data_IF_964292879950
#
_entry.id   IF_964292879950
#
_cell.length_a   1.000
_cell.length_b   1.000
_cell.length_c   1.000
_cell.angle_alpha   90.00
_cell.angle_beta   90.00
_cell.angle_gamma   90.00
#
_symmetry.space_group_name_H-M   'P 1'
#
loop_
_entity.id
_entity.type
_entity.pdbx_description
1 polymer ?
#
# COMPACT_ATOMS: atom_id res chain seq x y z
N UNK A 1 -40.44 7.13 3.58
CA UNK A 1 -39.25 7.87 3.64
C UNK A 1 -38.66 6.60 4.34
N UNK A 2 -38.11 6.49 3.65
CA UNK A 2 -37.15 4.64 4.21
C UNK A 2 -35.70 5.34 4.70
N UNK A 3 -35.52 5.27 6.07
CA UNK A 3 -33.93 5.69 6.76
C UNK A 3 -33.15 4.52 6.18
N UNK A 4 -32.15 4.95 4.94
CA UNK A 4 -31.34 4.08 4.74
C UNK A 4 -30.40 4.01 6.01
N UNK A 5 -30.16 3.28 6.84
CA UNK A 5 -29.45 3.16 7.87
C UNK A 5 -27.70 3.05 7.01
N UNK A 6 -27.00 3.93 7.18
CA UNK A 6 -25.87 4.05 6.82
C UNK A 6 -24.93 2.87 7.18
N UNK A 7 -24.90 1.22 7.24
CA UNK A 7 -23.96 0.35 7.96
C UNK A 7 -22.48 1.01 7.48
N UNK A 8 -21.61 1.69 8.38
CA UNK A 8 -20.53 1.77 8.62
C UNK A 8 -20.12 0.29 8.47
N UNK A 9 -19.64 0.21 7.68
CA UNK A 9 -18.20 -1.70 7.14
C UNK A 9 -16.90 -0.97 7.65
N UNK A 10 -16.63 -1.14 9.24
CA UNK A 10 -15.25 -0.94 9.52
C UNK A 10 -14.22 -1.98 8.22
N UNK A 11 -13.81 -1.32 7.95
CA UNK A 11 -12.69 -2.51 6.99
C UNK A 11 -11.29 -2.41 8.41
N UNK A 12 -11.69 -3.85 8.92
CA UNK A 12 -10.66 -4.27 9.51
C UNK A 12 -9.44 -5.11 9.42
N UNK A 13 -8.67 -4.70 9.05
CA UNK A 13 -7.43 -5.23 8.65
C UNK A 13 -6.66 -6.03 9.84
N UNK A 14 -6.45 -7.39 9.38
CA UNK A 14 -5.77 -8.34 10.32
C UNK A 14 -4.35 -8.47 9.87
N UNK A 15 -3.71 -7.54 10.64
CA UNK A 15 -1.86 -8.27 10.76
C UNK A 15 -1.43 -8.78 11.63
N UNK A 16 -1.50 -10.26 11.37
CA UNK A 16 -0.73 -11.11 11.86
C UNK A 16 0.73 -11.29 11.72
N UNK A 17 1.17 -10.76 12.86
CA UNK A 17 3.04 -10.67 13.05
C UNK A 17 3.81 -11.81 13.50
N UNK A 18 3.98 -12.95 12.86
CA UNK A 18 4.66 -13.73 13.66
C UNK A 18 6.07 -13.55 14.14
N UNK A 19 6.50 -13.41 14.99
CA UNK A 19 8.03 -13.31 15.32
C UNK A 19 8.88 -14.36 15.97
N UNK A 20 9.43 -14.99 15.25
CA UNK A 20 10.08 -15.69 15.54
C UNK A 20 11.99 -15.01 15.73
N UNK A 21 12.25 -14.02 16.36
CA UNK A 21 13.54 -13.50 16.60
C UNK A 21 13.38 -12.93 17.67
N UNK A 22 14.63 -13.03 18.80
CA UNK A 22 14.76 -11.90 19.47
C UNK A 22 15.29 -10.96 19.12
N UNK A 23 14.68 -10.14 19.95
CA UNK A 23 15.02 -7.98 20.27
C UNK A 23 16.38 -7.65 19.78
N UNK A 24 17.08 -7.77 18.41
CA UNK A 24 17.69 -7.62 17.87
C UNK A 24 17.49 -6.05 17.57
N UNK A 25 17.49 -5.05 18.08
CA UNK A 25 17.76 -3.41 18.03
C UNK A 25 16.51 -2.86 18.30
N UNK A 26 16.66 -1.83 19.69
CA UNK A 26 16.04 -0.80 19.66
C UNK A 26 14.70 -0.46 19.72
N UNK A 27 14.10 -0.99 18.71
CA UNK A 27 12.28 -0.78 18.11
C UNK A 27 11.35 -2.20 19.16
N UNK A 28 10.78 -0.78 19.55
CA UNK A 28 9.43 -2.01 20.55
C UNK A 28 8.66 -2.96 19.56
N UNK A 29 7.93 -3.94 19.93
CA UNK A 29 7.34 -4.51 19.22
C UNK A 29 5.83 -4.12 18.85
N UNK A 30 5.44 -2.86 19.46
CA UNK A 30 4.07 -2.16 18.83
C UNK A 30 4.55 -1.47 17.65
N UNK A 31 5.59 -0.89 17.59
CA UNK A 31 6.49 0.01 16.61
C UNK A 31 6.77 -0.76 15.48
N UNK A 32 7.49 -2.43 15.42
CA UNK A 32 7.68 -3.29 14.55
C UNK A 32 6.27 -3.81 14.18
N UNK A 33 5.42 -4.29 14.77
CA UNK A 33 4.01 -4.47 13.74
C UNK A 33 3.01 -3.17 12.75
N UNK A 34 3.31 -1.84 13.19
CA UNK A 34 3.43 -1.02 12.55
C UNK A 34 4.48 -0.73 11.16
N UNK A 35 5.48 -1.32 11.41
CA UNK A 35 6.49 -1.06 10.37
C UNK A 35 6.42 -2.04 9.32
N UNK A 36 6.00 -1.53 8.37
CA UNK A 36 5.81 -2.65 6.58
C UNK A 36 7.64 -3.18 6.27
N UNK A 37 8.48 -2.45 7.11
CA UNK A 37 9.86 -2.60 6.55
C UNK A 37 10.85 -3.45 7.97
N UNK A 38 9.70 -4.14 9.22
CA UNK A 38 10.43 -4.70 10.29
C UNK A 38 10.90 -6.12 9.93
N UNK A 39 12.56 -6.51 10.66
CA UNK A 39 12.40 -7.88 10.14
C UNK A 39 12.10 -8.67 10.74
N UNK A 40 10.67 -8.72 10.86
CA UNK A 40 9.23 -9.85 11.38
C UNK A 40 8.70 -10.15 10.11
N UNK A 41 8.25 -11.81 9.89
CA UNK A 41 7.20 -12.21 9.24
C UNK A 41 5.63 -11.31 9.69
N UNK A 42 5.16 -11.10 8.51
CA UNK A 42 3.83 -9.77 8.94
C UNK A 42 3.40 -10.63 7.70
N UNK A 43 1.54 -10.94 7.88
CA UNK A 43 0.73 -11.17 7.15
C UNK A 43 -0.47 -9.62 7.28
N UNK A 44 -0.71 -9.11 6.14
CA UNK A 44 -1.39 -8.38 6.12
C UNK A 44 -2.72 -8.40 5.38
N UNK A 45 -3.85 -8.79 5.88
CA UNK A 45 -5.57 -8.98 5.15
C UNK A 45 -5.87 -7.54 5.17
N UNK A 46 -6.35 -6.96 4.22
CA UNK A 46 -7.49 -5.62 4.07
C UNK A 46 -8.29 -6.20 3.36
N UNK A 47 -9.67 -5.17 3.42
CA UNK A 47 -11.08 -4.58 2.56
C UNK A 47 -10.92 -3.95 2.78
N UNK A 48 -11.02 -3.42 1.56
CA UNK A 48 -11.27 -1.75 0.84
C UNK A 48 -12.47 -1.37 0.37
N UNK A 49 -13.70 -0.65 0.85
CA UNK A 49 -14.31 -0.34 -0.26
C UNK A 49 -14.33 1.09 -1.00
N UNK A 50 -14.13 1.29 -2.49
CA UNK A 50 -14.33 2.66 -2.69
C UNK A 50 -15.78 2.62 -3.44
N UNK A 51 -16.40 3.43 -2.57
CA UNK A 51 -17.84 3.43 -2.98
C UNK A 51 -18.23 4.78 -4.24
N UNK A 52 -17.83 4.99 -4.66
CA UNK A 52 -17.37 6.28 -5.34
C UNK A 52 -16.12 7.27 -5.70
N UNK A 53 -16.21 7.76 -7.51
CA UNK A 53 -14.68 8.14 -8.20
C UNK A 53 -15.62 9.18 -8.44
N UNK A 54 -14.58 10.72 -8.04
CA UNK A 54 -14.55 11.78 -9.13
C UNK A 54 -14.89 11.81 -10.85
N UNK A 55 -16.25 12.33 -10.78
CA UNK A 55 -16.39 12.66 -12.44
C UNK A 55 -16.16 13.29 -12.91
N UNK A 56 -14.52 13.58 -13.30
CA UNK A 56 -13.58 14.29 -13.93
C UNK A 56 -13.69 14.08 -15.09
N UNK A 57 -12.84 14.46 -16.05
CA UNK A 57 -12.47 14.17 -17.52
C UNK A 57 -11.12 13.85 -17.78
N UNK A 58 -10.86 12.50 -18.26
CA UNK A 58 -9.24 11.99 -18.11
C UNK A 58 -9.16 11.65 -19.69
N UNK A 59 -7.91 12.46 -20.35
CA UNK A 59 -7.79 12.19 -21.90
C UNK A 59 -9.55 12.45 -22.77
N UNK A 60 -10.04 13.29 -22.51
CA UNK A 60 -11.14 13.62 -23.10
C UNK A 60 -12.19 12.62 -22.97
N UNK A 61 -12.37 11.71 -21.93
CA UNK A 61 -13.15 10.60 -21.69
C UNK A 61 -13.72 11.17 -20.10
N UNK A 62 -15.04 10.72 -19.85
CA UNK A 62 -15.80 10.91 -18.67
C UNK A 62 -15.04 10.01 -17.80
N UNK A 63 -14.19 10.10 -16.57
CA UNK A 63 -14.11 9.51 -15.60
C UNK A 63 -15.64 8.23 -14.95
N UNK A 64 -15.39 6.83 -15.37
CA UNK A 64 -16.36 6.08 -14.66
C UNK A 64 -17.18 6.54 -13.33
N UNK A 65 -18.27 6.38 -13.18
CA UNK A 65 -18.52 5.64 -11.67
C UNK A 65 -18.41 4.92 -10.53
N UNK A 66 -17.44 4.84 -10.14
CA UNK A 66 -17.43 3.63 -9.29
C UNK A 66 -17.65 3.17 -8.22
N UNK A 67 -18.02 1.99 -7.98
CA UNK A 67 -18.32 1.62 -6.82
C UNK A 67 -17.33 0.09 -6.91
N UNK A 68 -16.32 0.25 -6.59
CA UNK A 68 -15.11 -1.28 -6.28
C UNK A 68 -15.24 -1.74 -4.63
N UNK A 69 -14.58 -2.94 -4.73
CA UNK A 69 -13.95 -3.09 -3.69
C UNK A 69 -13.39 -3.87 -3.91
N UNK A 70 -11.82 -4.10 -2.79
CA UNK A 70 -11.54 -4.94 -3.21
C UNK A 70 -10.90 -5.50 -1.74
N UNK A 71 -10.46 -7.46 -1.88
CA UNK A 71 -9.54 -8.06 -0.35
C UNK A 71 -7.76 -7.81 -1.11
N UNK A 72 -7.31 -7.75 -0.14
CA UNK A 72 -5.79 -7.38 -0.09
C UNK A 72 -5.07 -8.52 0.87
N UNK A 73 -4.39 -9.05 0.55
CA UNK A 73 -3.23 -9.98 0.92
C UNK A 73 -1.87 -9.30 0.88
N UNK A 74 -1.02 -8.61 1.86
CA UNK A 74 -0.06 -8.69 1.88
C UNK A 74 1.17 -9.06 3.32
N UNK A 75 2.15 -10.19 2.42
CA UNK A 75 3.27 -10.77 2.75
C UNK A 75 4.17 -10.31 2.65
N UNK A 76 5.10 -10.13 3.56
CA UNK A 76 6.70 -9.52 4.33
C UNK A 76 7.82 -10.55 5.18
N UNK A 77 8.11 -11.14 4.53
CA UNK A 77 8.92 -12.33 4.54
C UNK A 77 10.70 -11.95 4.79
N UNK A 78 11.48 -11.22 5.67
CA UNK A 78 12.59 -11.04 6.22
C UNK A 78 13.44 -11.87 6.01
N UNK A 79 14.23 -11.74 4.93
CA UNK A 79 15.57 -12.88 5.06
C UNK A 79 16.99 -12.37 5.77
N UNK A 80 17.16 -12.29 7.20
CA UNK A 80 18.53 -11.72 7.84
C UNK A 80 19.50 -12.59 7.28
N UNK A 81 20.82 -11.56 7.07
CA UNK A 81 21.91 -12.43 6.54
C UNK A 81 22.95 -11.34 7.19
N UNK A 82 24.49 -11.84 7.07
CA UNK A 82 25.60 -11.58 8.26
C UNK A 82 25.44 -9.48 7.56
N UNK A 83 25.65 -9.61 6.53
CA UNK A 83 26.12 -8.41 6.35
C UNK A 83 25.07 -7.17 5.48
N UNK A 84 23.52 -8.08 5.34
CA UNK A 84 22.11 -7.36 4.70
C UNK A 84 21.04 -7.83 5.16
N UNK A 85 20.17 -7.23 5.18
CA UNK A 85 18.68 -7.82 5.44
C UNK A 85 18.12 -7.85 4.10
N UNK A 86 17.62 -8.96 3.31
CA UNK A 86 16.59 -8.72 2.44
C UNK A 86 15.08 -9.20 2.73
N UNK A 87 14.46 -7.83 2.15
CA UNK A 87 12.58 -7.68 2.76
C UNK A 87 12.24 -8.08 1.63
N UNK A 88 11.37 -9.15 1.11
CA UNK A 88 10.66 -9.67 0.20
C UNK A 88 8.92 -9.14 0.55
N UNK A 89 8.71 -8.27 -0.49
CA UNK A 89 6.83 -8.03 0.01
C UNK A 89 6.09 -8.33 -1.31
N UNK A 90 5.08 -9.21 -0.71
CA UNK A 90 4.43 -9.91 -2.00
C UNK A 90 3.13 -8.90 -1.55
N UNK A 91 1.96 -8.22 -2.66
CA UNK A 91 0.89 -7.98 -2.60
C UNK A 91 0.07 -8.26 -3.83
N UNK A 92 -1.00 -9.21 -3.19
CA UNK A 92 -2.23 -9.37 -3.83
C UNK A 92 -3.67 -8.67 -3.81
N UNK A 93 -4.00 -8.19 -4.53
CA UNK A 93 -5.52 -7.60 -4.44
C UNK A 93 -6.67 -8.68 -5.51
N UNK A 94 -7.84 -9.25 -4.96
CA UNK A 94 -8.96 -9.43 -5.60
C UNK A 94 -10.00 -8.28 -5.65
N UNK A 95 -10.31 -7.72 -6.78
CA UNK A 95 -11.31 -6.80 -7.22
C UNK A 95 -12.47 -7.17 -7.04
N UNK A 96 -13.18 -6.43 -7.44
CA UNK A 96 -14.89 -6.57 -7.40
C UNK A 96 -15.33 -5.41 -7.91
N UNK A 97 -15.62 -5.39 -9.38
CA UNK A 97 -16.26 -3.90 -10.00
C UNK A 97 -17.73 -4.41 -9.65
N UNK A 98 -18.55 -3.34 -8.90
CA UNK A 98 -19.92 -3.51 -8.69
C UNK A 98 -20.34 -2.96 -9.57
N UNK A 99 -20.08 -1.93 -10.79
CA UNK A 99 -21.20 -1.39 -11.61
C UNK A 99 -20.96 -2.95 -13.08
N UNK A 100 -20.50 -3.70 -12.91
CA UNK A 100 -20.43 -4.48 -14.14
C UNK A 100 -20.40 -5.83 -13.69
N UNK A 101 -20.29 -6.06 -12.70
CA UNK A 101 -19.91 -7.41 -11.84
C UNK A 101 -18.99 -8.22 -11.74
N UNK A 102 -17.94 -7.52 -12.72
CA UNK A 102 -16.88 -8.58 -12.92
C UNK A 102 -15.99 -8.62 -11.71
N UNK A 103 -15.37 -9.56 -11.56
CA UNK A 103 -14.44 -9.70 -10.73
C UNK A 103 -12.35 -10.74 -10.62
N UNK A 104 -11.71 -10.11 -10.19
CA UNK A 104 -10.48 -11.09 -10.41
C UNK A 104 -9.49 -10.90 -9.57
N UNK A 105 -8.39 -11.45 -9.94
CA UNK A 105 -6.99 -10.91 -9.38
C UNK A 105 -6.21 -9.91 -10.02
N UNK A 106 -5.90 -8.58 -8.99
CA UNK A 106 -5.22 -7.57 -9.98
C UNK A 106 -3.99 -7.87 -10.06
N UNK A 107 -3.14 -6.67 -10.53
CA UNK A 107 -1.69 -6.67 -10.87
C UNK A 107 -1.19 -7.32 -9.16
N UNK A 108 -0.70 -8.45 -9.29
CA UNK A 108 0.30 -8.79 -8.53
C UNK A 108 1.60 -8.14 -7.83
N UNK A 109 1.86 -7.82 -7.13
CA UNK A 109 3.08 -7.02 -6.94
C UNK A 109 4.21 -7.25 -6.29
N UNK A 110 5.68 -7.30 -6.18
CA UNK A 110 6.37 -7.93 -5.39
C UNK A 110 7.61 -7.45 -5.47
N UNK A 111 8.25 -6.70 -4.47
CA UNK A 111 9.05 -5.99 -4.38
C UNK A 111 10.41 -6.60 -3.23
N UNK A 112 11.47 -6.65 -3.50
CA UNK A 112 12.29 -6.99 -2.16
C UNK A 112 13.63 -6.01 -1.99
N UNK A 113 13.37 -4.92 -0.81
CA UNK A 113 14.27 -3.97 -0.43
C UNK A 113 15.46 -4.72 0.18
N UNK A 114 16.32 -4.28 -0.11
CA UNK A 114 17.71 -4.88 0.34
C UNK A 114 18.46 -3.45 1.56
N UNK A 115 18.54 -4.23 2.50
CA UNK A 115 19.23 -3.31 3.60
C UNK A 115 20.42 -3.69 4.42
N UNK A 116 21.74 -3.21 4.10
CA UNK A 116 22.75 -3.32 4.22
C UNK A 116 22.91 -3.14 5.93
N UNK A 117 23.52 -4.23 6.70
CA UNK A 117 23.90 -3.04 8.12
C UNK A 117 23.99 -2.17 8.55
N UNK A 118 25.09 -1.04 7.67
CA UNK A 118 25.66 -0.16 7.83
C UNK A 118 23.88 1.11 7.37
N UNK A 119 23.14 0.79 7.10
CA UNK A 119 22.09 1.41 6.59
C UNK A 119 20.16 1.07 7.58
N UNK A 120 21.15 0.39 8.64
CA UNK A 120 20.08 0.19 9.69
C UNK A 120 20.87 0.41 11.11
N UNK A 121 20.72 1.77 11.67
CA UNK A 121 20.80 2.74 12.46
C UNK A 121 20.16 2.39 13.97
N UNK A 122 19.58 1.29 14.11
CA UNK A 122 18.93 0.80 15.61
C UNK A 122 17.32 1.36 15.72
N UNK A 123 16.95 3.11 15.45
CA UNK A 123 16.00 3.61 15.93
C UNK A 123 15.11 3.97 14.24
N UNK A 124 15.90 3.75 12.84
CA UNK A 124 15.52 3.42 11.72
C UNK A 124 16.39 2.81 10.81
N UNK A 125 15.69 2.85 9.38
CA UNK A 125 16.65 1.59 8.52
C UNK A 125 15.99 2.11 7.19
N UNK A 126 17.05 1.97 6.16
CA UNK A 126 17.01 2.56 4.91
C UNK A 126 17.59 1.00 4.05
N UNK A 127 16.61 1.33 2.61
CA UNK A 127 16.78 -0.12 1.71
C UNK A 127 16.61 0.45 0.41
N UNK A 128 17.19 0.09 -0.21
CA UNK A 128 16.42 -0.29 -1.81
C UNK A 128 16.04 -1.17 -2.88
N UNK A 129 15.74 -1.67 -3.33
CA UNK A 129 15.93 -2.96 -4.29
C UNK A 129 14.57 -3.38 -5.59
N UNK A 130 14.32 -4.42 -6.01
CA UNK A 130 14.26 -4.76 -7.66
C UNK A 130 12.30 -4.86 -7.34
N UNK A 131 11.78 -4.06 -7.99
CA UNK A 131 10.14 -4.26 -7.92
C UNK A 131 9.62 -5.21 -9.31
N UNK A 132 8.54 -5.77 -9.10
CA UNK A 132 7.92 -6.69 -10.25
C UNK A 132 6.50 -6.15 -10.37
N UNK A 133 6.28 -6.31 -11.06
CA UNK A 133 4.32 -6.23 -11.48
C UNK A 133 4.27 -7.63 -12.34
N UNK A 134 3.14 -8.16 -11.98
CA UNK A 134 2.93 -9.59 -12.60
C UNK A 134 1.20 -9.22 -13.42
N UNK A 135 1.06 -9.94 -14.44
CA UNK A 135 -0.01 -9.18 -14.96
C UNK A 135 -1.44 -9.67 -14.09
N UNK A 136 -2.68 -9.41 -14.16
CA UNK A 136 -3.75 -9.50 -13.75
C UNK A 136 -5.04 -9.74 -14.33
N UNK A 137 -5.76 -10.13 -13.90
CA UNK A 137 -7.33 -10.55 -14.97
C UNK A 137 -7.53 -9.05 -15.62
N UNK A 138 -7.78 -9.18 -16.92
CA UNK A 138 -7.91 -8.05 -17.71
C UNK A 138 -9.19 -7.32 -17.51
N UNK A 139 -10.12 -8.42 -16.79
CA UNK A 139 -11.46 -7.68 -16.78
C UNK A 139 -11.59 -6.85 -15.17
N UNK A 140 -10.48 -6.66 -14.65
CA UNK A 140 -10.27 -5.77 -13.42
C UNK A 140 -8.85 -4.69 -13.52
N UNK A 141 -8.15 -5.27 -14.57
CA UNK A 141 -6.50 -5.07 -14.07
C UNK A 141 -6.16 -5.12 -15.35
N UNK A 142 -4.64 -4.61 -15.41
CA UNK A 142 -4.04 -4.66 -16.26
C UNK A 142 -3.07 -6.15 -16.62
N UNK A 143 -3.23 -6.80 -18.03
CA UNK A 143 -2.38 -8.17 -18.52
C UNK A 143 -1.37 -8.02 -18.96
N UNK A 144 -0.04 -7.15 -17.85
CA UNK A 144 1.26 -6.76 -18.56
C UNK A 144 2.37 -7.20 -17.45
N UNK A 145 3.09 -7.29 -17.65
CA UNK A 145 4.42 -7.57 -16.70
C UNK A 145 4.67 -5.69 -16.55
N UNK A 146 5.22 -5.52 -14.85
CA UNK A 146 5.87 -4.40 -15.11
C UNK A 146 7.57 -4.43 -14.46
N UNK A 147 8.58 -3.79 -14.15
CA UNK A 147 9.73 -4.24 -13.77
C UNK A 147 9.69 -2.56 -12.77
N UNK A 148 10.66 -2.37 -11.80
CA UNK A 148 11.28 -1.45 -11.31
C UNK A 148 11.83 -1.19 -10.25
N UNK A 149 11.70 -0.24 -9.51
CA UNK A 149 12.65 -0.16 -8.21
C UNK A 149 11.89 0.37 -6.68
N UNK A 150 11.94 -0.38 -5.61
CA UNK A 150 11.45 0.21 -4.58
C UNK A 150 12.19 0.82 -3.42
N UNK A 151 12.74 2.00 -3.08
CA UNK A 151 13.75 2.78 -1.65
C UNK A 151 12.48 2.67 -1.21
N UNK A 152 12.87 2.49 0.27
CA UNK A 152 12.34 3.15 2.18
C UNK A 152 12.89 3.56 2.85
N UNK A 153 12.92 4.40 3.61
CA UNK A 153 13.44 4.98 4.65
C UNK A 153 12.76 5.20 5.44
N UNK A 154 12.74 4.28 7.02
CA UNK A 154 12.24 4.62 8.28
C UNK A 154 12.56 5.00 9.18
N UNK A 155 11.82 5.86 10.20
CA UNK A 155 12.66 5.71 11.63
C UNK A 155 11.95 5.93 12.82
N UNK A 156 12.09 5.87 13.92
CA UNK A 156 11.32 5.69 15.42
C UNK A 156 12.18 6.91 16.06
N UNK A 157 10.93 7.71 17.04
CA UNK A 157 11.44 8.87 17.42
C UNK A 157 10.64 9.08 18.65
N UNK A 158 10.72 8.52 20.06
CA UNK A 158 9.35 8.02 21.11
C UNK A 158 8.42 7.39 20.68
N UNK A 159 7.74 8.65 20.57
CA UNK A 159 6.08 7.72 20.11
C UNK A 159 5.98 8.06 18.55
N UNK A 160 7.07 8.65 17.73
CA UNK A 160 6.49 8.61 16.63
C UNK A 160 7.28 7.80 15.98
N UNK A 161 6.36 7.07 14.83
CA UNK A 161 7.18 6.35 13.61
C UNK A 161 6.84 6.95 12.27
N UNK A 162 7.72 7.52 11.32
CA UNK A 162 7.46 7.78 9.93
C UNK A 162 8.64 7.39 8.83
N UNK A 163 8.06 7.56 7.72
CA UNK A 163 8.82 7.14 6.75
C UNK A 163 8.61 7.63 5.29
N UNK A 164 9.28 6.74 4.84
CA UNK A 164 8.89 7.31 3.12
C UNK A 164 9.20 5.63 2.58
N UNK A 165 8.17 5.34 1.71
CA UNK A 165 8.39 4.16 0.65
C UNK A 165 7.96 5.28 -0.77
N UNK A 166 9.20 5.00 -1.42
CA UNK A 166 9.33 5.07 -2.95
C UNK A 166 9.07 4.24 -4.00
N UNK A 167 8.64 4.12 -5.19
CA UNK A 167 8.40 3.40 -5.95
C UNK A 167 8.17 3.46 -7.48
N UNK A 168 9.16 3.12 -8.17
CA UNK A 168 9.18 3.28 -9.72
C UNK A 168 8.80 2.24 -10.57
N UNK A 169 7.95 2.46 -10.91
CA UNK A 169 7.65 0.95 -12.21
C UNK A 169 7.64 1.75 -13.40
N UNK A 170 8.27 1.04 -14.37
CA UNK A 170 8.34 1.02 -16.08
C UNK A 170 7.61 -0.55 -16.72
N UNK A 171 6.49 -0.36 -17.25
CA UNK A 171 5.81 -1.54 -17.82
C UNK A 171 6.32 -1.33 -18.70
N UNK A 172 6.40 -2.94 -19.29
CA UNK A 172 7.07 -3.52 -20.65
C UNK A 172 5.39 -3.55 -20.96
N UNK A 173 5.24 -2.68 -21.99
CA UNK A 173 3.54 -2.98 -23.48
C UNK A 173 4.27 -2.77 -24.26
N UNK A 174 3.36 -3.62 -24.82
CA UNK A 174 3.67 -3.90 -26.51
C UNK A 174 2.78 -2.59 -27.15
N UNK A 175 3.26 -1.66 -27.67
CA UNK A 175 2.21 -1.01 -28.13
C UNK A 175 0.70 -0.82 -29.17
N UNK A 176 1.26 -2.09 -29.73
CA UNK A 176 -0.18 -3.04 -30.53
C UNK A 176 -1.21 -3.62 -29.82
N UNK A 177 -0.29 -3.50 -27.97
CA UNK A 177 -1.87 -4.31 -27.03
C UNK A 177 -2.66 -3.37 -26.75
N UNK A 178 -1.82 -1.83 -26.51
CA UNK A 178 -3.03 -1.35 -25.78
C UNK A 178 -4.56 -0.75 -26.70
N UNK A 179 -5.28 -0.26 -25.81
CA UNK A 179 -6.64 -0.14 -26.78
C UNK A 179 -6.67 1.59 -27.42
N UNK A 180 -7.25 1.57 -28.18
CA UNK A 180 -7.46 2.74 -28.69
C UNK A 180 -7.84 3.70 -27.64
N UNK A 181 -6.98 5.12 -27.72
CA UNK A 181 -6.67 6.20 -27.11
C UNK A 181 -6.05 5.62 -25.67
N UNK A 182 -5.44 4.80 -24.96
CA UNK A 182 -4.79 4.72 -24.03
C UNK A 182 -3.30 4.86 -24.19
N UNK A 183 -2.44 4.95 -23.11
CA UNK A 183 -0.96 5.48 -23.03
C UNK A 183 -0.21 4.32 -22.10
N UNK A 184 0.55 4.08 -22.78
CA UNK A 184 1.45 3.61 -21.38
C UNK A 184 1.91 4.33 -20.34
N UNK A 185 1.79 3.35 -19.45
CA UNK A 185 2.32 4.59 -17.90
C UNK A 185 3.24 3.88 -17.29
N UNK A 186 4.31 5.06 -16.55
CA UNK A 186 5.34 4.84 -16.04
C UNK A 186 5.16 5.56 -14.74
N UNK A 187 4.36 4.90 -13.67
CA UNK A 187 3.99 5.92 -12.61
C UNK A 187 5.07 5.70 -11.05
N UNK A 188 5.01 6.90 -10.94
CA UNK A 188 6.05 7.06 -9.97
C UNK A 188 4.93 7.27 -8.33
N UNK A 189 5.49 6.31 -7.76
CA UNK A 189 4.70 6.40 -6.72
C UNK A 189 5.74 6.95 -5.02
N UNK A 190 5.00 7.89 -4.31
CA UNK A 190 5.64 8.22 -3.09
C UNK A 190 4.74 8.09 -2.21
N UNK A 191 4.95 7.01 -1.21
CA UNK A 191 4.35 7.18 0.18
C UNK A 191 4.99 7.26 1.43
N UNK A 192 4.35 8.76 2.23
CA UNK A 192 5.12 9.15 3.22
C UNK A 192 4.07 8.54 4.07
N UNK A 193 4.55 7.84 5.57
CA UNK A 193 3.57 8.01 6.38
C UNK A 193 3.97 8.49 7.17
N UNK A 194 3.56 8.60 8.77
CA UNK A 194 3.84 9.11 9.44
C UNK A 194 2.46 8.62 10.95
N UNK A 195 3.01 8.26 12.27
CA UNK A 195 2.18 7.84 12.94
C UNK A 195 2.72 8.02 14.37
N UNK A 196 1.76 8.18 15.14
CA UNK A 196 2.04 8.78 16.73
C UNK A 196 0.81 7.34 17.21
N UNK A 197 1.82 7.10 18.35
CA UNK A 197 1.77 5.83 19.63
C UNK A 197 0.85 6.86 20.57
N UNK A 198 -0.34 6.39 20.99
CA UNK A 198 -0.78 6.78 22.62
C UNK A 198 -0.09 5.98 23.72
N UNK A 199 1.25 6.48 24.13
CA UNK A 199 1.97 5.75 25.25
C UNK A 199 2.15 4.15 24.96
N UNK A 200 1.55 3.87 26.29
CA UNK A 200 1.40 2.21 26.40
C UNK A 200 0.07 1.28 26.01
N UNK A 201 -0.72 2.12 25.16
CA UNK A 201 -2.23 2.01 25.31
C UNK A 201 -1.83 1.05 23.87
N UNK A 202 -1.11 0.77 23.22
CA UNK A 202 -1.27 -0.13 21.94
C UNK A 202 -2.03 1.18 20.37
N UNK A 203 -2.37 2.06 21.14
CA UNK A 203 -3.66 2.60 20.40
C UNK A 203 -2.35 3.20 19.74
N UNK A 204 -2.87 3.88 18.12
CA UNK A 204 -2.24 5.00 17.43
C UNK A 204 -2.81 5.78 16.50
N UNK A 205 -2.72 6.93 15.89
CA UNK A 205 -2.81 6.95 14.97
C UNK A 205 -1.56 7.27 13.93
N UNK A 206 -2.24 7.13 12.59
CA UNK A 206 -1.33 7.54 11.27
C UNK A 206 -2.18 7.97 10.24
N UNK A 207 -0.99 8.65 9.47
CA UNK A 207 -1.94 8.58 8.00
C UNK A 207 -2.07 7.43 7.07
N UNK A 208 -3.12 7.39 6.40
CA UNK A 208 -3.41 6.23 5.68
C UNK A 208 -2.59 5.78 4.66
N UNK A 209 -2.87 4.49 4.14
CA UNK A 209 -1.89 3.93 3.20
C UNK A 209 -1.84 4.84 1.74
N UNK A 210 -0.96 6.12 1.55
CA UNK A 210 -0.96 6.93 1.30
C UNK A 210 -0.05 6.82 -0.11
N UNK A 211 -0.07 6.96 -1.01
CA UNK A 211 0.48 6.68 -2.34
C UNK A 211 -0.01 7.58 -3.24
N UNK A 212 1.13 9.04 -2.91
CA UNK A 212 0.78 10.48 -4.55
C UNK A 212 1.82 9.39 -5.97
N UNK A 213 0.78 9.63 -6.36
CA UNK A 213 0.88 8.73 -7.84
C UNK A 213 1.15 10.29 -9.31
N UNK A 214 2.48 10.01 -9.63
CA UNK A 214 3.09 10.64 -10.69
C UNK A 214 3.34 9.81 -12.35
N UNK A 215 2.63 9.80 -13.05
CA UNK A 215 2.66 9.07 -14.70
C UNK A 215 3.76 10.28 -15.17
N UNK A 216 4.75 9.44 -15.61
CA UNK A 216 5.94 10.52 -16.70
C UNK A 216 5.45 10.42 -17.89
N UNK A 217 4.51 9.41 -18.59
CA UNK A 217 4.07 9.69 -19.55
C UNK A 217 3.19 10.26 -20.08
N UNK A 218 2.28 10.44 -19.38
CA UNK A 218 0.81 10.53 -19.68
C UNK A 218 0.96 12.62 -18.60
N UNK A 219 1.73 12.48 -17.34
CA UNK A 219 1.88 13.49 -16.76
C UNK A 219 0.68 13.83 -15.54
N UNK A 220 0.24 12.66 -15.81
CA UNK A 220 -0.97 12.49 -14.66
C UNK A 220 -0.15 12.07 -13.34
N UNK A 221 -1.24 12.69 -12.74
CA UNK A 221 -0.87 12.96 -11.07
C UNK A 221 -1.94 13.09 -10.21
N UNK A 222 -1.65 12.31 -8.92
CA UNK A 222 -2.88 11.85 -7.69
C UNK A 222 -2.03 12.41 -6.33
N UNK A 223 -2.89 12.38 -5.54
CA UNK A 223 -2.54 12.70 -4.81
C UNK A 223 -3.72 12.42 -3.45
N UNK A 224 -3.98 11.56 -2.53
CA UNK A 224 -4.30 10.87 -1.65
C UNK A 224 -4.16 11.63 -0.55
N UNK A 225 -4.97 11.89 0.53
CA UNK A 225 -5.13 12.68 1.68
C UNK A 225 -6.14 11.40 2.99
N UNK A 226 -5.77 11.35 3.72
CA UNK A 226 -6.34 10.06 4.68
C UNK A 226 -5.67 9.69 6.24
N UNK A 227 -6.47 9.20 7.16
CA UNK A 227 -5.75 8.66 8.47
C UNK A 227 -6.41 7.53 8.37
N UNK A 228 -5.70 6.62 9.75
CA UNK A 228 -5.86 5.30 10.00
C UNK A 228 -5.57 5.54 11.85
N UNK A 229 -6.65 5.06 12.20
CA UNK A 229 -7.19 4.42 13.74
C UNK A 229 -6.97 2.76 13.93
N UNK A 230 -5.73 2.69 14.77
CA UNK A 230 -5.58 1.62 15.08
C UNK A 230 -5.28 0.92 16.03
N UNK A 231 -5.03 -0.21 16.89
CA UNK A 231 -4.40 -0.50 18.01
C UNK A 231 -3.82 -2.03 17.49
N UNK A 232 -2.75 -1.85 18.30
CA UNK A 232 -1.89 -3.37 18.45
C UNK A 232 -1.55 -3.79 19.53
N UNK A 233 -2.04 -5.39 19.84
CA UNK A 233 -1.95 -6.07 20.80
C UNK A 233 -0.43 -6.81 20.39
N UNK A 234 0.18 -7.34 21.52
CA UNK A 234 1.59 -7.62 21.47
C UNK A 234 1.31 -8.91 22.60
N UNK A 235 1.64 -9.87 22.30
CA UNK A 235 1.95 -11.19 22.63
C UNK A 235 3.30 -11.64 22.42
N UNK A 236 3.76 -12.67 23.44
CA UNK A 236 5.53 -13.04 23.62
C UNK A 236 5.91 -13.77 22.15
N UNK A 237 5.23 -14.29 21.23
CA UNK A 237 5.93 -14.45 20.26
C UNK A 237 4.65 -14.14 18.72
N UNK A 238 3.58 -12.69 19.27
CA UNK A 238 3.06 -12.48 18.06
C UNK A 238 2.62 -10.90 18.32
N UNK A 239 1.90 -10.29 17.16
CA UNK A 239 1.38 -9.09 17.47
C UNK A 239 0.07 -8.91 16.40
N UNK A 240 -0.82 -8.68 16.81
CA UNK A 240 -2.44 -7.90 15.82
C UNK A 240 -2.27 -6.71 16.13
N UNK A 241 -2.13 -6.36 14.79
CA UNK A 241 -2.85 -4.42 14.69
C UNK A 241 -4.24 -5.03 13.74
N UNK A 242 -4.89 -3.99 14.56
CA UNK A 242 -6.45 -3.91 13.55
C UNK A 242 -6.45 -2.65 13.71
N UNK A 243 -7.29 -1.94 12.41
CA UNK A 243 -7.25 -0.55 11.96
C UNK A 243 -8.12 -0.65 11.10
N UNK A 244 -9.06 1.11 11.29
CA UNK A 244 -9.86 1.96 10.45
C UNK A 244 -9.26 2.20 10.07
N UNK A 245 -9.22 2.63 8.60
CA UNK A 245 -8.51 3.54 7.40
C UNK A 245 -9.62 4.40 6.55
N UNK A 246 -9.64 5.90 6.88
CA UNK A 246 -10.24 6.50 5.70
C UNK A 246 -9.39 7.38 4.39
N UNK A 247 -9.66 7.30 3.65
CA UNK A 247 -8.74 8.28 2.58
C UNK A 247 -10.20 9.03 1.34
N UNK A 248 -9.20 9.36 0.95
CA UNK A 248 -10.03 10.59 -0.43
C UNK A 248 -8.76 10.86 -1.20
N UNK A 249 -9.16 11.63 -2.15
CA UNK A 249 -8.33 12.05 -3.19
C UNK A 249 -8.53 13.25 -2.91
N UNK A 250 -7.37 14.10 -2.82
CA UNK A 250 -7.03 15.93 -2.35
C UNK A 250 -6.72 16.20 -3.64
N UNK A 251 -5.89 15.76 -4.62
CA UNK A 251 -5.85 16.54 -6.13
C UNK A 251 -5.37 15.19 -6.81
N UNK A 252 -6.14 15.71 -8.21
CA UNK A 252 -5.39 14.82 -9.60
C UNK A 252 -5.71 15.45 -10.69
N UNK A 253 -5.24 15.58 -11.39
CA UNK A 253 -4.64 15.82 -12.92
C UNK A 253 -4.47 14.72 -13.76
N UNK A 254 -5.40 14.81 -14.98
CA UNK A 254 -5.39 13.47 -16.00
C UNK A 254 -4.76 12.22 -15.41
N UNK A 255 -5.35 12.09 -14.28
CA UNK A 255 -4.93 10.39 -13.51
C UNK A 255 -6.16 9.37 -14.16
N UNK A 256 -4.93 8.30 -14.79
CA UNK A 256 -5.81 7.64 -15.58
C UNK A 256 -6.58 6.50 -14.85
N UNK A 257 -5.89 6.53 -13.61
CA UNK A 257 -6.41 5.61 -12.73
C UNK A 257 -7.70 5.77 -11.85
N UNK A 258 -8.19 5.30 -10.69
CA UNK A 258 -9.27 5.63 -9.88
C UNK A 258 -9.13 7.05 -9.15
N UNK A 259 -9.85 7.81 -9.17
CA UNK A 259 -9.74 9.04 -7.88
C UNK A 259 -10.60 9.22 -7.64
N UNK A 260 -10.56 8.56 -5.74
CA UNK A 260 -11.66 8.47 -5.24
C UNK A 260 -12.32 9.04 -4.48
N UNK A 261 -13.39 9.56 -4.39
CA UNK A 261 -14.38 10.68 -4.12
C UNK A 261 -14.84 9.53 -2.74
N UNK A 262 -15.21 10.68 -1.80
CA UNK A 262 -15.98 10.69 -0.77
C UNK A 262 -17.21 9.53 -0.74
#
# INVERSE_FOLDING_TARGET
MKKRLLLLIMAGIIGLSLSAQDDEGGQSRESQAMDATATQWSFQFAYQSMPDYHTDMVNGNQRPKGLDNYVQLRIVAPVPMKKLTILPRLTFRHYEDLNTGKSGLGNTELFALIIPKFADWGSGRAGIGPLVTMPGNPDVSKDEWGYGFAAAIVNNSGQWFYGLLFTQSFRAIDPRTLPVGQSETNPLGIAPFLAYRFGKTGLYLQTADLVALYDWNTKGFYLPVGARFGKVWVWEKSSLNVYAEYRTSAIYKDWQGPAVKK
#
